data_IF_008929410953
#
_entry.id   IF_008929410953
#
_cell.length_a   1.000
_cell.length_b   1.000
_cell.length_c   1.000
_cell.angle_alpha   90.00
_cell.angle_beta   90.00
_cell.angle_gamma   90.00
#
_symmetry.space_group_name_H-M   'P 1'
#
loop_
_entity.id
_entity.type
_entity.pdbx_description
1 polymer ?
#
# COMPACT_ATOMS: atom_id res chain seq x y z
N UNK A 1 -18.23 4.80 13.43
CA UNK A 1 -18.64 5.43 12.56
C UNK A 1 -19.17 5.09 11.46
N UNK A 2 -19.94 5.33 10.65
CA UNK A 2 -20.59 4.83 9.63
C UNK A 2 -19.47 4.55 8.52
N UNK A 3 -19.33 3.60 7.33
CA UNK A 3 -18.12 3.47 6.84
C UNK A 3 -18.92 3.76 5.09
N UNK A 4 -17.88 4.49 4.78
CA UNK A 4 -18.31 4.49 2.99
C UNK A 4 -18.36 3.54 1.87
N UNK A 5 -18.19 2.03 2.46
CA UNK A 5 -17.54 0.95 1.71
C UNK A 5 -16.42 1.37 0.48
N UNK A 6 -16.52 0.86 -0.93
CA UNK A 6 -16.25 0.99 -2.16
C UNK A 6 -16.18 2.66 -2.39
N UNK A 7 -16.89 3.44 -1.37
CA UNK A 7 -16.66 5.12 -1.93
C UNK A 7 -15.44 5.39 -1.24
N UNK A 8 -14.44 5.13 -0.30
CA UNK A 8 -13.96 5.21 -0.13
C UNK A 8 -12.46 5.38 -0.97
N UNK A 9 -12.54 4.76 -2.34
CA UNK A 9 -11.50 4.39 -3.02
C UNK A 9 -11.78 5.46 -4.30
N UNK A 10 -12.40 6.61 -3.97
CA UNK A 10 -12.22 7.82 -5.16
C UNK A 10 -11.22 8.08 -4.88
N UNK A 11 -9.97 8.11 -5.93
CA UNK A 11 -9.31 9.00 -6.15
C UNK A 11 -8.96 10.56 -6.20
N UNK A 12 -10.68 11.45 -5.70
CA UNK A 12 -10.68 12.94 -5.21
C UNK A 12 -10.42 12.85 -3.92
N UNK A 13 -10.43 11.41 -3.11
CA UNK A 13 -9.74 11.56 -1.59
C UNK A 13 -8.38 11.93 -1.16
N UNK A 14 -7.83 11.47 -2.22
CA UNK A 14 -6.35 11.30 -2.10
C UNK A 14 -5.85 12.93 -1.32
N UNK A 15 -6.44 13.93 -1.78
CA UNK A 15 -5.63 15.53 -1.28
C UNK A 15 -5.84 15.13 0.41
N UNK A 16 -6.56 13.88 0.79
CA UNK A 16 -7.30 14.04 2.37
C UNK A 16 -6.50 12.67 2.91
N UNK A 17 -6.41 11.94 2.37
CA UNK A 17 -5.61 10.54 2.75
C UNK A 17 -4.48 10.18 2.53
N UNK A 18 -3.53 10.97 1.85
CA UNK A 18 -2.28 10.34 1.01
C UNK A 18 -1.35 10.94 2.61
N UNK A 19 -0.51 10.40 2.85
CA UNK A 19 0.44 10.94 4.03
C UNK A 19 1.45 12.34 3.16
N UNK A 20 1.72 12.91 4.15
CA UNK A 20 2.67 13.61 3.82
C UNK A 20 3.82 13.71 2.39
N UNK A 21 4.35 12.22 2.91
CA UNK A 21 5.53 12.13 2.55
C UNK A 21 4.84 11.69 0.96
N UNK A 22 4.14 11.41 0.84
CA UNK A 22 3.29 11.22 -0.50
C UNK A 22 2.71 12.24 -1.47
N UNK A 23 3.41 13.16 -1.51
CA UNK A 23 3.46 14.61 -2.23
C UNK A 23 2.85 14.61 -3.22
N UNK A 24 2.31 15.49 -3.79
CA UNK A 24 1.74 15.67 -5.75
C UNK A 24 2.63 15.06 -6.32
N UNK A 25 4.16 15.17 -6.75
CA UNK A 25 5.27 15.02 -7.49
C UNK A 25 5.52 13.17 -7.39
N UNK A 26 5.30 13.31 -6.25
CA UNK A 26 5.64 11.80 -6.37
C UNK A 26 4.42 10.59 -6.14
N UNK A 27 3.19 11.65 -6.09
CA UNK A 27 2.09 10.12 -6.69
C UNK A 27 1.84 10.27 -8.05
N UNK A 28 2.10 11.78 -8.43
CA UNK A 28 2.15 11.52 -10.23
C UNK A 28 3.23 10.62 -10.76
N UNK A 29 4.29 10.85 -9.90
CA UNK A 29 5.72 10.09 -10.83
C UNK A 29 5.13 8.14 -10.35
N UNK A 30 4.43 8.07 -9.89
CA UNK A 30 4.58 6.52 -9.27
C UNK A 30 2.78 6.37 -10.04
N UNK A 31 2.06 7.10 -10.50
CA UNK A 31 1.52 6.83 -11.49
C UNK A 31 1.92 6.77 -12.58
N UNK A 32 2.51 7.40 -13.34
CA UNK A 32 3.27 7.29 -14.53
C UNK A 32 4.46 5.90 -14.47
N UNK A 33 4.53 5.39 -14.07
CA UNK A 33 5.93 4.61 -13.81
C UNK A 33 5.34 3.10 -12.91
N UNK A 34 4.32 2.84 -12.45
CA UNK A 34 4.10 2.30 -12.00
C UNK A 34 4.34 0.91 -12.64
N UNK A 35 3.76 0.14 -14.02
CA UNK A 35 4.20 -0.63 -14.70
C UNK A 35 5.69 -1.12 -14.28
N UNK A 36 6.85 -0.32 -14.40
CA UNK A 36 8.39 -0.21 -14.42
C UNK A 36 8.83 -0.71 -12.94
N UNK A 37 7.95 -0.75 -11.90
CA UNK A 37 8.36 -0.98 -10.36
C UNK A 37 8.04 -2.13 -10.10
N UNK A 38 6.53 -2.38 -10.87
CA UNK A 38 6.62 -4.04 -10.76
C UNK A 38 6.86 -4.83 -11.61
N UNK A 39 7.79 -4.41 -12.90
CA UNK A 39 8.36 -5.18 -13.43
C UNK A 39 10.48 -5.64 -12.94
N UNK A 40 10.59 -4.40 -12.09
CA UNK A 40 12.09 -4.35 -11.62
C UNK A 40 11.80 -5.55 -10.27
N UNK A 41 10.76 -5.13 -9.62
CA UNK A 41 10.81 -5.68 -8.06
C UNK A 41 9.26 -6.55 -8.57
N UNK A 42 8.86 -7.92 -9.13
CA UNK A 42 8.17 -8.37 -9.09
C UNK A 42 7.88 -9.28 -7.92
N UNK A 43 6.49 -9.23 -7.43
CA UNK A 43 6.16 -9.99 -6.65
C UNK A 43 5.77 -11.57 -7.12
N UNK A 44 7.09 -12.41 -6.78
CA UNK A 44 6.73 -13.77 -6.96
C UNK A 44 5.81 -14.55 -6.89
N UNK A 45 4.79 -15.20 -7.25
CA UNK A 45 3.60 -15.98 -7.14
C UNK A 45 3.68 -17.45 -6.83
N UNK A 46 5.01 -17.85 -8.04
CA UNK A 46 5.34 -19.28 -7.60
C UNK A 46 6.25 -20.03 -6.42
N UNK A 47 7.20 -18.97 -6.01
CA UNK A 47 8.18 -19.10 -4.85
C UNK A 47 6.70 -18.92 -3.91
N UNK A 48 5.98 -18.75 -3.37
CA UNK A 48 5.22 -18.49 -2.36
C UNK A 48 3.77 -19.32 -3.14
N UNK A 49 3.75 -20.46 -4.01
CA UNK A 49 2.53 -21.08 -4.96
C UNK A 49 1.36 -21.10 -4.32
N UNK A 50 1.05 -19.23 -4.85
CA UNK A 50 -0.05 -18.41 -5.01
C UNK A 50 -0.83 -19.30 -6.29
N UNK A 51 -2.49 -19.74 -6.01
CA UNK A 51 -3.21 -20.16 -6.81
C UNK A 51 -4.31 -19.13 -7.17
N UNK A 52 -4.73 -19.45 -8.01
CA UNK A 52 -6.25 -18.40 -8.01
C UNK A 52 -7.30 -19.40 -6.88
N UNK A 53 -7.96 -18.31 -5.98
CA UNK A 53 -8.59 -18.11 -4.86
C UNK A 53 -10.03 -19.06 -6.21
N UNK A 54 -10.09 -20.33 -4.96
CA UNK A 54 -11.21 -21.66 -5.20
C UNK A 54 -12.43 -21.12 -4.81
N UNK A 55 -13.04 -21.60 -6.34
CA UNK A 55 -14.44 -21.62 -6.73
C UNK A 55 -15.48 -20.89 -5.15
N UNK A 56 -15.26 -22.09 -4.50
CA UNK A 56 -16.15 -21.99 -3.03
C UNK A 56 -15.82 -21.00 -2.22
N UNK A 57 -14.81 -19.96 -2.96
CA UNK A 57 -14.96 -18.55 -2.26
C UNK A 57 -15.58 -17.36 -2.94
N UNK A 58 -15.65 -17.63 -4.53
CA UNK A 58 -16.56 -16.89 -5.02
C UNK A 58 -16.64 -15.32 -4.29
N UNK A 59 -17.48 -15.61 -3.23
CA UNK A 59 -17.92 -14.43 -2.54
C UNK A 59 -16.93 -13.23 -2.13
N UNK A 60 -15.51 -14.05 -1.66
CA UNK A 60 -14.16 -12.92 -1.41
C UNK A 60 -14.21 -12.52 -2.79
N UNK A 61 -14.04 -13.19 -3.97
CA UNK A 61 -13.45 -12.96 -4.99
C UNK A 61 -14.16 -11.85 -5.43
N UNK A 62 -15.85 -12.17 -5.51
CA UNK A 62 -16.60 -11.07 -5.82
C UNK A 62 -16.60 -9.78 -5.49
N UNK A 63 -16.32 -9.56 -4.16
CA UNK A 63 -16.55 -8.78 -3.30
C UNK A 63 -14.59 -8.03 -3.23
N UNK A 64 -14.06 -8.65 -3.61
CA UNK A 64 -12.53 -8.36 -3.61
C UNK A 64 -12.40 -7.06 -5.19
N UNK A 65 -13.41 -7.88 -6.15
CA UNK A 65 -13.15 -7.25 -7.63
C UNK A 65 -14.56 -6.39 -7.58
N UNK A 66 -15.03 -6.28 -6.63
CA UNK A 66 -16.41 -4.22 -6.68
C UNK A 66 -15.61 -3.63 -5.95
N UNK A 67 -14.37 -3.97 -5.02
CA UNK A 67 -13.32 -2.91 -4.49
C UNK A 67 -12.63 -2.46 -5.35
N UNK A 68 -11.79 -3.45 -6.34
CA UNK A 68 -10.77 -3.11 -7.25
C UNK A 68 -11.44 -1.99 -8.16
N UNK A 69 -12.87 -2.26 -9.13
CA UNK A 69 -13.63 -1.64 -9.87
C UNK A 69 -13.85 -0.58 -9.32
N UNK A 70 -14.11 -0.28 -8.13
CA UNK A 70 -14.68 0.68 -7.41
C UNK A 70 -13.26 2.10 -7.31
N UNK A 71 -12.35 1.13 -6.80
CA UNK A 71 -10.60 1.95 -7.42
C UNK A 71 -10.37 2.36 -8.75
N UNK A 72 -11.01 1.84 -9.85
CA UNK A 72 -10.53 2.07 -10.88
C UNK A 72 -9.54 0.94 -11.34
N UNK A 73 -9.88 -0.35 -10.87
CA UNK A 73 -9.26 -1.47 -11.08
C UNK A 73 -10.05 -2.83 -11.24
N UNK A 74 -10.64 -2.42 -12.54
CA UNK A 74 -11.88 -3.69 -13.15
C UNK A 74 -11.33 -4.88 -13.57
N UNK A 75 -10.28 -5.38 -13.25
CA UNK A 75 -9.59 -6.66 -13.69
C UNK A 75 -8.65 -7.32 -12.16
N UNK A 76 -8.85 -6.85 -11.35
CA UNK A 76 -8.14 -7.51 -10.33
C UNK A 76 -8.32 -8.68 -10.42
N UNK A 77 -7.33 -8.95 -10.32
CA UNK A 77 -6.73 -10.76 -9.30
C UNK A 77 -6.71 -11.40 -8.24
N UNK A 78 -7.45 -12.07 -7.91
CA UNK A 78 -7.77 -12.59 -6.31
C UNK A 78 -6.46 -13.60 -6.62
N UNK A 79 -5.67 -14.53 -5.91
CA UNK A 79 -5.03 -15.33 -5.51
C UNK A 79 -5.13 -15.48 -3.96
N UNK A 80 -4.43 -17.03 -3.80
CA UNK A 80 -4.41 -17.44 -2.17
C UNK A 80 -3.13 -18.36 -1.97
N UNK A 81 -2.40 -18.05 -0.83
CA UNK A 81 -1.21 -19.16 -0.53
C UNK A 81 -1.81 -19.48 0.79
N UNK A 82 -1.23 -20.85 0.92
CA UNK A 82 -0.82 -21.11 2.51
C UNK A 82 0.40 -20.72 3.21
N UNK A 83 1.36 -20.17 2.32
CA UNK A 83 2.54 -19.89 2.65
C UNK A 83 2.51 -18.31 3.97
N UNK A 84 1.66 -17.77 3.61
CA UNK A 84 1.36 -16.40 4.28
C UNK A 84 0.53 -16.45 5.62
N UNK A 85 0.54 -15.32 6.35
CA UNK A 85 -0.35 -15.26 7.24
C UNK A 85 -1.95 -14.84 7.20
N UNK A 86 -2.66 -14.09 8.08
CA UNK A 86 -3.71 -13.71 7.95
C UNK A 86 -3.61 -12.40 7.03
N UNK A 87 -3.06 -12.19 6.30
CA UNK A 87 -3.19 -11.09 5.48
C UNK A 87 -3.38 -10.50 3.81
N UNK A 88 -3.53 -10.07 3.22
CA UNK A 88 -3.71 -9.31 2.06
C UNK A 88 -2.51 -8.55 1.26
N UNK A 89 -2.08 -9.47 0.56
CA UNK A 89 -0.56 -8.58 0.19
C UNK A 89 -0.88 -7.93 -1.62
N UNK A 90 -0.89 -6.70 -1.18
CA UNK A 90 -0.76 -5.82 -2.65
C UNK A 90 0.48 -6.60 -3.64
N UNK A 91 0.07 -7.39 -4.63
CA UNK A 91 0.98 -8.31 -5.43
C UNK A 91 1.96 -7.48 -6.69
N UNK A 92 1.06 -6.89 -7.40
CA UNK A 92 1.42 -5.64 -8.48
C UNK A 92 0.02 -4.77 -9.26
N UNK A 93 0.31 -3.48 -9.33
CA UNK A 93 -0.24 -2.55 -9.68
C UNK A 93 -0.75 -3.09 -11.19
N UNK A 94 0.11 -3.68 -12.11
CA UNK A 94 -0.01 -3.80 -13.50
C UNK A 94 0.60 -5.50 -13.99
N UNK A 95 -0.54 -6.12 -14.41
CA UNK A 95 -1.96 -6.04 -14.49
C UNK A 95 -2.47 -6.41 -12.61
N UNK A 96 -3.36 -5.60 -12.48
CA UNK A 96 -3.86 -5.48 -10.66
C UNK A 96 -3.81 -7.12 -9.82
N UNK A 97 -3.12 -7.52 -9.05
CA UNK A 97 -2.89 -8.65 -8.30
C UNK A 97 -3.04 -8.35 -6.63
N UNK A 98 -3.84 -9.19 -5.99
CA UNK A 98 -4.01 -9.11 -4.82
C UNK A 98 -3.89 -10.90 -4.46
N UNK A 99 -2.70 -11.19 -3.19
CA UNK A 99 -2.77 -12.26 -2.84
C UNK A 99 -3.40 -12.24 -0.82
N UNK A 100 -4.41 -13.22 -0.87
CA UNK A 100 -4.67 -13.50 0.10
C UNK A 100 -3.75 -15.07 1.09
N UNK A 101 -3.51 -14.53 1.97
CA UNK A 101 -3.14 -15.93 2.71
C UNK A 101 -4.59 -16.75 3.38
N UNK A 102 -4.05 -17.95 3.07
CA UNK A 102 -5.77 -18.92 3.75
C UNK A 102 -5.97 -18.79 5.13
N UNK A 103 -5.14 -18.12 5.85
CA UNK A 103 -5.24 -18.26 7.57
C UNK A 103 -6.62 -16.79 7.09
N UNK A 104 -6.30 -15.99 6.36
CA UNK A 104 -7.15 -14.75 6.17
C UNK A 104 -8.60 -15.30 5.40
N UNK A 105 -8.61 -16.25 4.33
CA UNK A 105 -9.67 -16.32 3.94
C UNK A 105 -10.49 -17.64 4.69
N UNK A 106 -10.10 -18.25 5.72
CA UNK A 106 -10.60 -19.47 6.82
C UNK A 106 -11.32 -18.51 7.66
N UNK A 107 -10.69 -17.24 7.85
CA UNK A 107 -11.39 -16.72 9.12
C UNK A 107 -12.80 -16.10 9.13
N UNK A 108 -13.43 -16.14 10.08
CA UNK A 108 -14.66 -15.69 10.53
C UNK A 108 -14.67 -14.02 10.05
N UNK A 109 -13.75 -13.56 10.49
CA UNK A 109 -13.79 -12.37 10.70
C UNK A 109 -13.47 -11.42 9.23
N UNK A 110 -14.99 -11.45 8.70
CA UNK A 110 -14.83 -10.66 7.01
C UNK A 110 -14.58 -9.30 7.26
N UNK A 111 -15.23 -8.62 8.23
CA UNK A 111 -14.60 -7.54 8.29
C UNK A 111 -13.19 -6.82 8.22
N UNK A 112 -12.23 -7.85 8.98
CA UNK A 112 -11.01 -7.73 8.86
C UNK A 112 -10.59 -7.86 7.43
N UNK A 113 -11.04 -8.55 7.23
CA UNK A 113 -10.91 -9.14 5.78
C UNK A 113 -11.16 -8.04 4.65
N UNK A 114 -12.84 -7.66 4.53
CA UNK A 114 -12.84 -6.64 3.88
C UNK A 114 -11.54 -5.19 4.59
N UNK A 115 -11.48 -4.66 5.33
CA UNK A 115 -10.33 -3.76 5.86
C UNK A 115 -9.18 -4.09 4.81
N UNK A 116 -8.72 -5.11 4.92
CA UNK A 116 -7.17 -5.54 4.00
C UNK A 116 -7.78 -5.76 2.54
N UNK A 117 -8.46 -5.83 2.45
CA UNK A 117 -8.66 -6.06 0.74
C UNK A 117 -8.80 -4.58 0.58
N UNK A 118 -9.40 -3.71 1.44
CA UNK A 118 -9.75 -1.98 0.54
C UNK A 118 -8.13 -1.40 0.96
N UNK A 119 -7.24 -2.12 1.94
CA UNK A 119 -5.96 -1.32 1.86
C UNK A 119 -5.09 -1.91 1.01
N UNK A 120 -4.65 -3.19 1.01
CA UNK A 120 -4.52 -3.55 -0.82
C UNK A 120 -4.78 -3.12 -1.59
N UNK A 121 -5.66 -3.24 -2.00
CA UNK A 121 -6.30 -2.79 -3.19
C UNK A 121 -5.59 -0.89 -3.39
N UNK A 122 -6.07 -0.04 -2.45
CA UNK A 122 -5.69 1.44 -2.26
C UNK A 122 -4.10 1.49 -2.68
N UNK A 123 -3.35 0.57 -1.81
CA UNK A 123 -1.62 0.66 -2.55
C UNK A 123 -1.27 -0.02 -3.99
N UNK A 124 -2.27 -0.65 -4.58
CA UNK A 124 -2.29 -0.96 -6.44
C UNK A 124 -2.97 0.36 -6.81
N UNK A 125 -4.20 1.26 -6.47
CA UNK A 125 -4.41 2.10 -7.36
C UNK A 125 -3.50 3.38 -6.80
N UNK A 126 -2.48 3.15 -6.34
CA UNK A 126 -1.46 4.27 -5.89
C UNK A 126 -0.08 4.25 -6.60
N UNK A 127 0.20 2.77 -7.71
CA UNK A 127 1.01 2.35 -7.72
C UNK A 127 2.37 1.83 -6.79
N UNK A 128 2.14 1.85 -5.66
CA UNK A 128 2.89 1.62 -4.59
C UNK A 128 3.26 0.28 -4.09
N UNK A 129 2.86 -0.51 -4.85
CA UNK A 129 2.71 -2.32 -4.74
C UNK A 129 4.58 -2.70 -3.91
N UNK A 130 5.52 -2.18 -5.11
CA UNK A 130 6.71 -2.47 -5.13
C UNK A 130 7.77 -1.99 -3.30
N UNK A 131 7.12 -0.74 -3.27
CA UNK A 131 7.65 -0.09 -2.21
C UNK A 131 6.91 -0.23 -1.00
N UNK A 132 5.70 -0.65 -0.67
CA UNK A 132 4.75 -1.30 0.51
C UNK A 132 5.17 -2.40 0.49
N UNK A 133 6.06 -3.30 0.15
CA UNK A 133 6.58 -4.71 0.65
C UNK A 133 7.84 -5.26 0.74
N UNK A 134 8.40 -3.55 0.36
CA UNK A 134 9.90 -3.71 0.13
C UNK A 134 10.36 -4.32 1.62
N UNK A 135 11.53 -4.98 2.27
CA UNK A 135 11.94 -4.61 3.55
C UNK A 135 12.84 -3.23 3.84
N UNK A 136 12.76 -2.67 5.17
CA UNK A 136 12.92 -1.22 5.59
C UNK A 136 14.74 -1.34 4.96
N UNK A 137 15.54 -2.27 5.10
CA UNK A 137 16.71 -2.19 4.56
C UNK A 137 16.93 -2.32 3.09
N UNK A 138 16.04 -2.90 2.30
CA UNK A 138 15.83 -2.43 1.08
C UNK A 138 15.43 -1.17 0.32
N UNK A 139 14.27 -0.59 1.33
CA UNK A 139 13.84 0.67 0.87
C UNK A 139 14.19 1.79 0.20
N UNK A 140 15.51 2.25 0.76
CA UNK A 140 16.41 3.39 0.40
C UNK A 140 17.08 2.96 -0.71
N UNK A 141 18.02 1.66 -0.92
CA UNK A 141 18.66 1.47 -2.11
C UNK A 141 17.68 1.11 -3.47
N UNK A 142 16.43 0.96 -3.18
CA UNK A 142 15.30 0.58 -4.32
C UNK A 142 15.25 2.17 -4.35
N UNK A 143 14.61 2.98 -3.66
CA UNK A 143 14.39 3.91 -4.23
C UNK A 143 15.51 4.80 -5.13
N UNK A 144 16.50 4.97 -4.34
CA UNK A 144 17.38 5.83 -4.59
C UNK A 144 17.92 5.36 -6.23
N UNK A 145 17.88 3.75 -6.50
CA UNK A 145 18.09 3.35 -7.76
C UNK A 145 17.07 3.71 -8.92
N UNK A 146 15.78 4.09 -8.20
CA UNK A 146 14.36 4.13 -8.76
C UNK A 146 14.29 5.42 -9.75
N UNK A 147 15.11 6.53 -8.41
CA UNK A 147 14.90 7.64 -8.92
C UNK A 147 16.53 8.35 -9.55
N UNK A 148 17.29 7.44 -9.51
CA UNK A 148 18.74 7.82 -10.53
C UNK A 148 18.39 6.91 -11.51
N UNK A 149 17.88 6.45 -12.01
CA UNK A 149 16.95 6.20 -13.63
C UNK A 149 16.65 7.00 -13.96
N UNK A 150 15.26 7.62 -13.25
CA UNK A 150 14.78 8.87 -13.97
C UNK A 150 15.83 10.22 -13.63
N UNK A 151 16.51 10.31 -12.89
CA UNK A 151 17.80 11.47 -12.98
C UNK A 151 19.03 10.89 -12.86
N UNK A 152 19.75 10.57 -14.15
CA UNK A 152 21.10 10.17 -14.19
C UNK A 152 22.14 10.80 -13.58
N UNK A 153 21.87 12.22 -13.80
CA UNK A 153 23.02 13.04 -13.22
C UNK A 153 22.82 13.00 -11.42
N UNK A 154 22.21 12.87 -10.97
CA UNK A 154 21.64 12.83 -9.24
C UNK A 154 22.58 11.16 -8.89
N UNK A 155 23.20 11.76 -7.61
CA UNK A 155 24.48 10.43 -6.75
C UNK A 155 23.59 10.29 -5.42
N UNK A 156 22.76 9.37 -5.42
CA UNK A 156 22.27 8.61 -4.08
C UNK A 156 23.09 8.73 -2.83
N UNK A 157 23.56 9.25 -1.81
CA UNK A 157 24.16 9.52 -0.34
C UNK A 157 23.70 8.14 0.85
N UNK A 158 24.50 7.51 0.79
CA UNK A 158 23.66 6.69 2.31
C UNK A 158 23.26 5.22 2.22
N UNK A 159 23.37 4.73 0.83
CA UNK A 159 22.65 3.78 0.38
C UNK A 159 23.55 2.67 0.24
N UNK A 160 22.89 1.05 0.49
CA UNK A 160 24.04 0.26 0.69
C UNK A 160 24.77 0.00 -0.98
N UNK A 161 25.81 0.57 -1.42
CA UNK A 161 26.38 0.11 -2.55
C UNK A 161 25.81 -1.13 -3.56
N UNK A 162 25.49 -2.22 -2.61
CA UNK A 162 25.83 -3.42 -3.30
C UNK A 162 24.21 -3.87 -3.52
N UNK A 163 23.29 -3.23 -2.48
CA UNK A 163 22.02 -3.56 -2.58
C UNK A 163 21.13 -2.71 -3.77
N UNK A 164 22.40 -0.65 -4.27
CA UNK A 164 21.98 -0.05 -5.21
C UNK A 164 21.98 -0.16 -6.45
N UNK A 165 22.89 -1.11 -6.51
CA UNK A 165 23.82 -1.57 -8.12
C UNK A 165 22.59 -2.41 -8.60
N UNK A 166 22.37 -3.57 -7.49
CA UNK A 166 21.35 -4.63 -7.93
C UNK A 166 20.44 -3.99 -8.17
N UNK A 167 19.37 -3.09 -7.56
CA UNK A 167 18.29 -2.70 -7.77
C UNK A 167 18.35 -1.65 -9.31
N UNK A 168 19.81 -1.05 -9.44
CA UNK A 168 20.11 -0.19 -10.52
C UNK A 168 19.36 -1.31 -11.91
N UNK A 169 20.29 -2.24 -11.54
CA UNK A 169 20.60 -3.22 -12.97
C UNK A 169 19.31 -4.18 -13.25
N UNK A 170 18.08 -3.83 -12.06
CA UNK A 170 16.96 -4.47 -12.48
C UNK A 170 16.04 -3.57 -12.88
N UNK A 171 16.32 -2.35 -12.79
CA UNK A 171 15.18 -1.39 -13.16
C UNK A 171 15.70 -0.90 -14.86
N UNK A 172 17.18 -0.67 -15.26
CA UNK A 172 17.46 -0.92 -16.67
C UNK A 172 17.26 -1.59 -16.89
N UNK A 173 17.06 -2.79 -16.81
CA UNK A 173 16.77 -4.05 -17.71
C UNK A 173 15.15 -4.36 -18.50
N UNK A 174 14.88 -3.43 -17.40
CA UNK A 174 12.81 -3.50 -17.96
C UNK A 174 12.70 -1.64 -18.37
N UNK A 175 13.53 -0.93 -18.15
CA UNK A 175 13.52 0.24 -18.59
C UNK A 175 13.85 0.27 -20.69
N UNK A 176 12.49 0.08 -21.17
CA UNK A 176 12.63 -0.22 -22.88
C UNK A 176 11.94 1.60 -22.82
N UNK A 177 13.54 2.32 -23.51
CA UNK A 177 12.78 3.45 -24.25
C UNK A 177 13.42 4.87 -23.84
N UNK A 178 13.26 5.56 -24.32
CA UNK A 178 14.34 6.86 -23.39
C UNK A 178 12.98 7.25 -23.06
N UNK A 179 13.58 7.95 -22.02
CA UNK A 179 13.12 8.98 -20.72
C UNK A 179 12.09 9.99 -21.36
N UNK A 180 10.38 10.09 -20.30
CA UNK A 180 10.17 11.55 -20.93
C UNK A 180 10.86 12.60 -19.60
N UNK A 181 11.75 13.24 -20.22
CA UNK A 181 12.10 14.40 -19.87
C UNK A 181 11.11 15.06 -18.81
N UNK A 182 9.42 15.04 -18.26
CA UNK A 182 8.81 15.27 -17.55
C UNK A 182 9.03 14.17 -16.51
N UNK A 183 9.51 13.15 -16.73
CA UNK A 183 9.69 11.94 -15.47
C UNK A 183 10.50 12.55 -14.81
N UNK A 184 11.67 12.94 -15.10
CA UNK A 184 13.24 13.21 -14.55
C UNK A 184 12.43 14.62 -13.62
N UNK A 185 11.62 15.45 -14.38
CA UNK A 185 10.98 16.55 -13.11
C UNK A 185 10.62 16.44 -12.01
N UNK A 186 9.93 15.07 -11.98
CA UNK A 186 8.71 14.99 -10.86
C UNK A 186 10.13 13.82 -10.10
N UNK A 187 10.85 13.38 -10.70
CA UNK A 187 12.01 12.62 -10.03
C UNK A 187 12.72 13.71 -9.29
N UNK A 188 13.14 14.57 -9.58
CA UNK A 188 14.28 15.91 -8.74
C UNK A 188 13.48 16.26 -8.07
N UNK A 189 12.07 16.31 -7.93
CA UNK A 189 10.83 17.07 -7.22
C UNK A 189 10.89 15.84 -5.51
N UNK A 190 10.57 14.63 -6.19
CA UNK A 190 10.83 13.72 -4.92
C UNK A 190 12.02 13.93 -4.19
N UNK A 191 12.99 13.79 -5.14
CA UNK A 191 14.98 13.70 -4.37
C UNK A 191 14.59 14.96 -3.60
N UNK A 192 14.15 15.89 -3.98
CA UNK A 192 14.27 17.38 -3.10
C UNK A 192 13.45 17.49 -1.96
N UNK A 193 12.38 16.52 -1.83
CA UNK A 193 11.36 16.47 -0.80
C UNK A 193 11.30 15.46 0.24
N UNK A 194 12.06 14.30 -0.46
CA UNK A 194 12.31 12.65 0.44
C UNK A 194 13.07 12.84 1.47
N UNK A 195 14.10 13.78 1.67
CA UNK A 195 15.47 13.91 2.52
C UNK A 195 15.67 12.75 3.47
N UNK A 196 15.69 12.49 4.96
CA UNK A 196 16.37 10.81 5.22
C UNK A 196 14.74 10.52 5.50
N UNK A 197 14.14 10.47 4.89
CA UNK A 197 12.43 9.95 5.30
C UNK A 197 12.04 8.65 4.79
N UNK A 198 13.07 8.41 3.55
CA UNK A 198 13.07 7.01 2.64
C UNK A 198 12.52 5.61 3.80
N UNK A 199 13.66 5.43 4.48
CA UNK A 199 13.21 4.47 5.38
C UNK A 199 12.09 4.62 6.44
N UNK A 200 11.03 5.11 6.44
CA UNK A 200 9.63 5.27 6.39
C UNK A 200 8.90 5.35 4.84
N UNK A 201 8.89 5.24 3.88
CA UNK A 201 8.67 5.20 2.89
C UNK A 201 7.27 3.89 2.75
N UNK A 202 7.13 2.44 3.33
CA UNK A 202 6.75 1.28 3.25
C UNK A 202 5.60 2.18 4.66
N UNK A 203 5.93 2.53 5.46
CA UNK A 203 4.93 2.73 6.73
C UNK A 203 4.01 4.00 6.19
N UNK A 204 4.58 4.88 5.45
CA UNK A 204 3.62 5.88 5.20
C UNK A 204 2.65 5.30 3.81
N UNK A 205 3.14 4.58 2.83
CA UNK A 205 2.35 3.71 1.73
C UNK A 205 1.05 2.92 2.44
N UNK A 206 1.80 2.35 3.56
CA UNK A 206 1.19 1.35 4.16
C UNK A 206 -0.41 2.14 4.86
N UNK A 207 -0.11 3.22 5.16
CA UNK A 207 -0.78 3.99 5.88
C UNK A 207 -2.00 4.70 5.49
N UNK A 208 -1.41 5.34 4.29
CA UNK A 208 -2.33 5.89 3.27
C UNK A 208 -3.56 4.62 2.86
N UNK A 209 -3.16 3.04 2.81
CA UNK A 209 -4.00 1.97 2.21
C UNK A 209 -5.01 1.61 3.77
N UNK A 210 -4.35 2.03 5.23
CA UNK A 210 -5.31 1.99 6.15
C UNK A 210 -6.18 3.21 6.27
N UNK A 211 -5.67 4.28 6.43
CA UNK A 211 -6.61 5.47 6.04
C UNK A 211 -8.06 5.33 5.24
N UNK A 212 -7.67 4.66 4.10
CA UNK A 212 -8.82 4.60 3.19
C UNK A 212 -9.51 3.55 3.25
N UNK A 213 -8.44 2.54 3.69
CA UNK A 213 -9.85 0.81 4.59
C UNK A 213 -10.44 1.43 5.95
N UNK A 214 -10.19 2.17 6.42
CA UNK A 214 -10.61 2.46 7.45
C UNK A 214 -11.44 4.08 7.18
N UNK A 215 -11.71 4.46 6.09
CA UNK A 215 -12.88 5.56 5.88
C UNK A 215 -13.64 4.42 5.41
N UNK A 216 -13.18 3.42 4.56
CA UNK A 216 -14.32 2.21 4.07
C UNK A 216 -14.82 1.70 5.10
N UNK A 217 -14.75 0.97 6.28
CA UNK A 217 -15.05 0.56 7.51
C UNK A 217 -15.65 0.85 8.30
N UNK A 218 -15.37 2.13 9.00
CA UNK A 218 -15.77 3.16 10.07
C UNK A 218 -15.42 2.99 10.82
N UNK A 219 -14.60 1.36 11.17
CA UNK A 219 -14.44 1.24 12.70
C UNK A 219 -12.98 0.43 12.98
N UNK A 220 -12.62 1.50 14.11
CA UNK A 220 -11.03 1.95 14.75
C UNK A 220 -10.84 0.52 14.81
N UNK A 221 -11.48 -0.91 15.94
CA UNK A 221 -11.19 -1.61 16.21
C UNK A 221 -11.09 -3.00 15.18
N UNK A 222 -11.92 -2.53 14.20
CA UNK A 222 -11.07 -3.47 12.65
C UNK A 222 -9.90 -3.10 12.16
N UNK A 223 -10.02 -2.00 11.94
CA UNK A 223 -8.67 -1.53 11.01
C UNK A 223 -7.74 -1.62 12.01
N UNK A 224 -7.33 -1.35 13.33
CA UNK A 224 -6.12 -2.06 14.11
C UNK A 224 -6.08 -3.45 14.19
N UNK A 225 -7.04 -4.29 14.38
CA UNK A 225 -7.20 -5.65 13.87
C UNK A 225 -6.49 -5.93 13.18
N UNK A 226 -6.65 -5.10 11.86
CA UNK A 226 -6.27 -5.63 10.31
C UNK A 226 -4.59 -5.12 10.49
N UNK A 227 -4.36 -4.19 10.88
CA UNK A 227 -3.03 -3.88 11.19
C UNK A 227 -2.29 -5.01 12.06
N UNK A 228 -2.45 -5.25 13.20
CA UNK A 228 -2.15 -6.38 13.52
C UNK A 228 -1.29 -7.49 12.62
N UNK A 229 -2.54 -7.78 11.55
CA UNK A 229 -2.79 -8.73 11.04
C UNK A 229 -1.72 -8.83 9.88
N UNK A 230 -1.71 -7.07 9.31
CA UNK A 230 -0.60 -6.90 8.35
C UNK A 230 0.33 -7.12 8.67
N UNK A 231 0.60 -7.29 9.75
CA UNK A 231 2.42 -7.36 10.72
C UNK A 231 2.90 -8.54 10.96
N UNK A 232 2.12 -9.68 10.46
CA UNK A 232 1.96 -10.83 11.21
C UNK A 232 1.93 -11.27 12.29
N UNK A 233 1.39 -10.31 12.91
CA UNK A 233 0.86 -10.79 14.11
C UNK A 233 -0.76 -11.78 14.60
N UNK A 234 -1.16 -12.62 14.33
CA UNK A 234 -2.73 -13.31 13.79
C UNK A 234 -3.50 -12.51 15.42
N UNK A 235 -2.61 -12.81 16.17
CA UNK A 235 -3.26 -12.10 17.49
C UNK A 235 -3.92 -10.69 17.10
N UNK A 236 -5.10 -10.45 17.85
CA UNK A 236 -5.94 -9.21 17.31
C UNK A 236 -4.98 -8.59 18.57
N UNK A 237 -4.95 -6.57 17.95
CA UNK A 237 -4.41 -6.06 19.33
C UNK A 237 -4.83 -6.25 20.51
N UNK A 238 -4.18 -5.77 22.08
CA UNK A 238 -5.12 -5.93 23.54
C UNK A 238 -6.49 -5.18 23.22
N UNK A 239 -7.20 -6.10 24.10
CA UNK A 239 -8.57 -5.41 23.64
C UNK A 239 -8.92 -3.67 24.21
N UNK A 240 -8.04 -3.18 25.47
CA UNK A 240 -7.99 -1.92 25.59
C UNK A 240 -7.01 -1.44 26.62
N UNK A 241 -6.87 -0.67 27.37
CA UNK A 241 -6.56 0.03 28.39
C UNK A 241 -4.89 -0.06 28.23
N UNK A 242 -4.06 0.04 29.41
CA UNK A 242 -2.68 0.29 29.17
C UNK A 242 -2.24 -0.38 28.15
N UNK A 243 -2.04 -1.56 27.91
CA UNK A 243 -1.92 -2.52 26.96
C UNK A 243 -1.91 -2.22 25.37
N UNK A 244 -3.41 -1.69 25.72
CA UNK A 244 -3.49 -1.43 24.11
C UNK A 244 -2.88 -0.26 23.75
N UNK A 245 -3.04 0.92 24.64
CA UNK A 245 -1.90 1.83 24.53
C UNK A 245 -0.45 1.87 24.10
N UNK A 246 -0.07 0.92 24.49
CA UNK A 246 1.37 0.65 24.58
C UNK A 246 1.89 -0.02 23.01
N UNK A 247 0.76 -0.79 22.66
CA UNK A 247 1.04 -1.81 21.91
C UNK A 247 0.56 -0.36 20.56
N UNK A 248 -0.42 -0.26 20.03
CA UNK A 248 -0.47 1.62 19.45
C UNK A 248 0.88 2.45 19.45
N UNK A 249 1.49 3.16 20.88
CA UNK A 249 2.50 3.50 20.62
C UNK A 249 3.79 2.50 20.25
N UNK A 250 4.12 1.23 20.28
CA UNK A 250 4.71 0.65 19.32
C UNK A 250 4.68 0.78 17.52
N UNK A 251 3.37 0.76 17.53
CA UNK A 251 3.27 -0.08 15.81
C UNK A 251 3.28 1.54 14.93
N UNK A 252 4.04 1.69 14.64
CA UNK A 252 3.64 3.09 13.19
C UNK A 252 2.57 3.51 12.52
N UNK A 253 2.26 1.91 11.70
CA UNK A 253 0.92 2.25 11.34
C UNK A 253 -0.43 2.53 12.48
N UNK A 254 -0.55 2.13 13.36
CA UNK A 254 -1.46 2.45 14.17
C UNK A 254 -1.56 3.65 15.19
N UNK A 255 -0.02 4.26 15.37
CA UNK A 255 -0.16 5.52 15.34
C UNK A 255 -0.57 6.64 14.55
N UNK A 256 0.00 6.48 13.28
CA UNK A 256 -0.95 7.36 12.03
C UNK A 256 -2.35 7.45 12.05
N UNK A 257 -2.51 5.88 11.91
CA UNK A 257 -4.20 6.11 12.14
C UNK A 257 -5.09 6.68 12.93
N UNK A 258 -4.44 6.54 14.13
CA UNK A 258 -5.22 7.30 15.00
C UNK A 258 -4.85 8.69 15.38
N UNK A 259 -3.66 9.36 14.80
CA UNK A 259 -3.60 10.70 14.42
C UNK A 259 -4.72 11.03 13.15
N UNK A 260 -4.78 10.20 12.16
CA UNK A 260 -5.73 10.64 10.94
C UNK A 260 -7.19 10.59 11.88
N UNK A 261 -7.40 9.27 12.52
CA UNK A 261 -8.86 9.65 12.95
C UNK A 261 -9.40 10.54 13.66
N UNK A 262 -8.83 11.37 14.10
CA UNK A 262 -8.63 13.00 14.67
C UNK A 262 -8.65 14.47 14.21
N UNK A 263 -8.12 13.75 12.93
CA UNK A 263 -7.62 14.69 11.92
C UNK A 263 -8.97 15.79 10.95
N UNK A 264 -8.39 16.89 10.61
CA UNK A 264 -9.45 17.39 9.58
C UNK A 264 -9.79 16.88 7.86
N UNK A 265 -8.84 15.99 7.84
CA UNK A 265 -8.67 15.54 6.72
C UNK A 265 -9.51 13.92 6.89
N UNK A 266 -9.52 13.72 7.75
CA UNK A 266 -10.95 12.58 8.18
C UNK A 266 -12.07 13.44 7.64
N UNK A 267 -12.28 14.32 8.66
CA UNK A 267 -13.38 15.17 8.53
C UNK A 267 -14.03 15.74 7.20
N UNK A 268 -12.78 15.68 6.15
CA UNK A 268 -13.15 16.65 5.19
C UNK A 268 -13.10 15.46 3.96
N UNK A 269 -12.39 14.61 4.35
CA UNK A 269 -12.80 13.28 3.20
C UNK A 269 -14.43 12.62 3.41
N UNK A 270 -14.97 12.61 4.60
CA UNK A 270 -16.42 12.21 5.12
C UNK A 270 -17.42 12.98 4.82
N UNK A 271 -17.27 14.74 4.56
CA UNK A 271 -17.33 15.61 4.18
C UNK A 271 -18.02 15.62 2.27
N UNK A 272 -16.89 15.33 1.81
CA UNK A 272 -17.04 14.78 0.02
C UNK A 272 -17.53 13.43 0.03
N UNK A 273 -17.93 12.81 1.14
CA UNK A 273 -19.22 11.08 1.04
C UNK A 273 -20.24 11.91 1.21
N UNK A 274 -20.36 13.08 1.46
CA UNK A 274 -22.14 13.30 2.42
C UNK A 274 -22.32 12.85 3.63
N UNK A 275 -21.19 12.45 4.28
CA UNK A 275 -21.47 12.36 5.60
C UNK A 275 -21.70 13.67 6.48
N UNK A 276 -22.53 14.09 6.69
CA UNK A 276 -22.83 15.59 7.84
C UNK A 276 -22.78 14.22 9.04
N UNK A 277 -22.06 15.36 9.79
CA UNK A 277 -21.94 15.13 11.34
C UNK A 277 -23.33 14.75 11.97
#
# INVERSE_FOLDING_TARGET
>A
MGGAGNAAGAARLDVHLAPELMTAAFRELLLKTGPLLDAAVPFDLDSIRATPLPPQHADITDLARGVGAAYGLPNLQVYVTAALGAVCVPASSSPPKIVLGQPLVASPREDVRLFLIHRAVKILQTNASAFSRTAPIDLWPLLAAYLKALTPSWTPQGADAGRLREYQGRIERVMAGGLDPKLGVLAADVIGSIGNRASTLNTAINGWGNRAAFLAVGDLNIALTGIAWSGGHTNAPPAGGKDRVTWIGRNAEARDLIVFAVSDGLAEAREQLGFTE
#
